data_IF_621420211287
#
_entry.id   IF_621420211287
#
_cell.length_a   1.000
_cell.length_b   1.000
_cell.length_c   1.000
_cell.angle_alpha   90.00
_cell.angle_beta   90.00
_cell.angle_gamma   90.00
#
_symmetry.space_group_name_H-M   'P 1'
#
loop_
_entity.id
_entity.type
_entity.pdbx_description
1 polymer ?
#
# COMPACT_ATOMS: atom_id res chain seq x y z
N UNK A 1 24.76 1.30 6.79
CA UNK A 1 25.04 0.62 5.57
C UNK A 1 23.78 -0.42 5.39
N UNK A 2 22.80 0.04 3.97
CA UNK A 2 21.98 -1.16 4.01
C UNK A 2 22.05 -2.35 4.11
N UNK A 3 21.62 -2.72 5.09
CA UNK A 3 21.25 -4.42 5.42
C UNK A 3 20.24 -4.67 4.50
N UNK A 4 21.67 -5.66 3.66
CA UNK A 4 20.95 -6.82 3.07
C UNK A 4 19.92 -7.97 3.33
N UNK A 5 20.44 -7.55 4.90
CA UNK A 5 19.86 -8.96 6.02
C UNK A 5 18.35 -8.60 5.97
N UNK A 6 17.89 -7.26 5.67
CA UNK A 6 16.35 -6.89 6.61
C UNK A 6 15.51 -7.63 5.58
N UNK A 7 15.76 -8.48 4.50
CA UNK A 7 15.07 -9.16 3.57
C UNK A 7 15.48 -9.83 3.69
N UNK A 8 14.47 -10.79 4.96
CA UNK A 8 14.62 -12.79 4.94
C UNK A 8 13.27 -13.69 4.21
N UNK A 9 13.94 -14.69 4.02
CA UNK A 9 12.66 -15.13 3.43
C UNK A 9 11.95 -15.60 4.19
N UNK A 10 10.31 -15.08 4.43
CA UNK A 10 9.85 -15.89 5.75
C UNK A 10 9.23 -17.30 5.41
N UNK A 11 8.83 -17.59 6.61
CA UNK A 11 8.57 -19.34 7.16
C UNK A 11 7.27 -19.58 5.52
N UNK A 12 7.37 -20.57 5.09
CA UNK A 12 6.13 -21.06 3.97
C UNK A 12 4.59 -21.13 4.84
N UNK A 13 3.62 -20.42 4.55
CA UNK A 13 2.42 -21.01 5.13
C UNK A 13 1.91 -19.75 5.10
N UNK A 14 -0.06 -19.44 5.29
CA UNK A 14 -0.73 -18.48 5.20
C UNK A 14 -0.64 -17.59 6.48
N UNK A 15 -0.84 -16.40 6.59
CA UNK A 15 -0.43 -15.36 6.73
C UNK A 15 -1.79 -14.08 7.19
N UNK A 16 -2.49 -13.90 8.23
CA UNK A 16 -3.41 -12.89 8.25
C UNK A 16 -2.90 -11.59 8.64
N UNK A 17 -3.27 -10.72 8.09
CA UNK A 17 -2.91 -8.99 8.67
C UNK A 17 -3.74 -8.94 9.32
N UNK A 18 -2.76 -8.21 10.47
CA UNK A 18 -3.22 -7.87 11.63
C UNK A 18 -3.25 -6.15 11.43
N UNK A 19 -4.82 -5.68 11.19
CA UNK A 19 -5.32 -3.95 10.69
C UNK A 19 -4.24 -3.18 11.84
N UNK A 20 -4.63 -4.06 13.43
CA UNK A 20 -4.22 -2.67 14.21
C UNK A 20 -2.67 -2.75 14.58
N UNK A 21 -1.94 -3.75 14.18
CA UNK A 21 -0.66 -3.82 14.37
C UNK A 21 0.10 -3.12 12.80
N UNK A 22 -0.78 -3.58 11.35
CA UNK A 22 -0.33 -2.88 10.28
C UNK A 22 -0.53 -1.21 10.09
N UNK A 23 0.22 -0.70 9.39
CA UNK A 23 0.09 0.37 8.68
C UNK A 23 0.58 1.35 7.47
N UNK A 24 -0.48 2.29 7.00
CA UNK A 24 -0.29 2.71 5.59
C UNK A 24 -0.25 4.06 5.64
N UNK A 25 0.90 4.23 5.03
CA UNK A 25 1.20 5.96 5.27
C UNK A 25 1.68 6.31 3.76
N UNK A 26 0.88 7.52 3.57
CA UNK A 26 1.93 7.96 2.19
C UNK A 26 2.20 9.75 2.29
N UNK A 27 3.19 10.06 1.27
CA UNK A 27 3.44 11.55 1.12
C UNK A 27 3.09 12.18 -0.20
N UNK A 28 3.14 13.20 0.09
CA UNK A 28 2.67 13.67 -1.90
C UNK A 28 2.78 15.32 -1.52
N UNK A 29 3.04 16.12 -2.95
CA UNK A 29 3.19 17.52 -2.70
C UNK A 29 2.04 17.85 -3.70
N UNK A 30 1.32 19.49 -3.03
CA UNK A 30 0.44 19.88 -3.57
C UNK A 30 0.93 21.24 -3.98
N UNK A 31 -0.17 22.04 -4.42
CA UNK A 31 0.26 23.58 -4.89
C UNK A 31 1.72 23.81 -5.91
N UNK A 32 1.69 22.60 -6.90
CA UNK A 32 2.82 22.54 -7.90
C UNK A 32 3.99 21.99 -7.39
N UNK A 33 3.93 21.84 -6.21
CA UNK A 33 5.06 20.17 -5.42
C UNK A 33 5.99 21.42 -4.72
N UNK A 34 5.01 22.21 -4.30
CA UNK A 34 5.88 23.38 -3.11
C UNK A 34 5.21 23.17 -1.77
N UNK A 35 4.39 22.15 -1.68
CA UNK A 35 3.77 22.01 -0.27
C UNK A 35 3.75 20.33 -0.36
N UNK A 36 4.24 19.79 1.12
CA UNK A 36 4.14 18.68 1.19
C UNK A 36 2.65 18.09 2.26
N UNK A 37 2.59 17.21 1.77
CA UNK A 37 0.96 16.51 2.65
C UNK A 37 1.36 15.15 3.17
N UNK A 38 1.15 14.75 4.01
CA UNK A 38 1.18 13.75 4.90
C UNK A 38 0.16 12.99 5.27
N UNK A 39 0.03 11.63 5.27
CA UNK A 39 -0.95 10.82 5.90
C UNK A 39 -1.23 9.41 5.73
N UNK A 40 -2.67 9.14 6.27
CA UNK A 40 -2.46 7.55 6.23
C UNK A 40 -3.79 7.03 6.03
N UNK A 41 -3.72 5.41 5.73
CA UNK A 41 -5.22 5.16 5.66
C UNK A 41 -5.06 3.96 6.88
N UNK A 42 -6.29 3.34 6.57
CA UNK A 42 -6.92 2.20 7.59
C UNK A 42 -6.46 1.10 6.58
N UNK A 43 -5.75 -0.34 7.43
CA UNK A 43 -5.82 -1.14 6.35
C UNK A 43 -7.42 -2.26 7.62
N UNK A 44 -8.24 -2.80 6.54
CA UNK A 44 -9.99 -3.46 6.93
C UNK A 44 -9.00 -4.65 6.89
N UNK A 45 -7.97 -5.44 5.96
CA UNK A 45 -8.20 -6.94 6.02
C UNK A 45 -7.22 -7.31 4.87
N UNK A 46 -6.23 -8.53 5.11
CA UNK A 46 -5.41 -9.10 3.92
C UNK A 46 -4.87 -10.09 4.43
N UNK A 47 -4.10 -10.78 3.34
CA UNK A 47 -3.64 -12.21 3.51
C UNK A 47 -2.41 -12.20 2.88
N UNK A 48 -1.42 -12.70 3.40
CA UNK A 48 -0.49 -12.88 2.72
C UNK A 48 0.20 -14.78 2.81
N UNK A 49 0.20 -15.15 1.81
CA UNK A 49 0.43 -16.52 1.20
C UNK A 49 2.30 -16.92 0.76
N UNK A 50 3.06 -17.14 1.88
CA UNK A 50 4.60 -17.56 1.59
C UNK A 50 4.74 -18.84 1.21
N UNK A 51 4.78 -19.13 -0.43
CA UNK A 51 5.36 -20.54 -0.80
C UNK A 51 6.33 -20.83 -0.55
N UNK A 52 6.88 -22.42 -0.89
CA UNK A 52 8.08 -22.67 -1.68
C UNK A 52 8.08 -23.15 -3.21
N UNK A 53 8.34 -23.01 -4.26
CA UNK A 53 9.31 -21.47 -4.28
C UNK A 53 8.66 -20.02 -3.70
N UNK A 54 9.66 -19.30 -3.27
CA UNK A 54 8.94 -18.05 -2.13
C UNK A 54 8.38 -16.94 -3.68
N UNK A 55 8.66 -17.15 -4.42
CA UNK A 55 8.14 -16.79 -6.19
C UNK A 55 6.97 -16.83 -6.29
N UNK A 56 6.01 -18.05 -5.91
CA UNK A 56 4.71 -18.39 -6.26
C UNK A 56 4.25 -17.59 -4.91
N UNK A 57 4.44 -16.56 -3.81
CA UNK A 57 3.74 -16.35 -3.17
C UNK A 57 2.77 -15.04 -3.43
N UNK A 58 1.79 -14.76 -2.59
CA UNK A 58 0.69 -14.19 -2.99
C UNK A 58 0.20 -13.54 -1.64
N UNK A 59 -0.44 -11.85 -1.87
CA UNK A 59 -0.74 -11.10 -1.12
C UNK A 59 -1.74 -10.48 -1.73
N UNK A 60 -2.99 -10.34 -0.94
CA UNK A 60 -3.97 -9.39 -0.80
C UNK A 60 -4.53 -8.80 -0.07
N UNK A 61 -4.93 -7.14 -0.12
CA UNK A 61 -5.33 -6.54 1.10
C UNK A 61 -6.78 -5.77 0.63
N UNK A 62 -7.73 -5.37 1.70
CA UNK A 62 -8.64 -4.01 2.01
C UNK A 62 -8.37 -3.37 2.62
N UNK A 63 -8.30 -1.85 2.01
CA UNK A 63 -7.85 -0.84 2.41
C UNK A 63 -9.58 0.27 2.51
N UNK A 64 -9.61 0.76 3.37
CA UNK A 64 -10.66 1.53 3.85
C UNK A 64 -10.52 2.85 3.00
N UNK A 65 -10.56 3.25 2.33
CA UNK A 65 -11.22 4.59 1.66
C UNK A 65 -11.40 5.48 2.55
N UNK A 66 -12.40 5.29 3.29
CA UNK A 66 -13.21 6.45 3.84
C UNK A 66 -12.34 7.00 5.35
N UNK A 67 -11.26 6.05 5.63
CA UNK A 67 -10.16 6.22 6.56
C UNK A 67 -9.37 7.54 6.08
N UNK A 68 -8.99 8.20 4.97
CA UNK A 68 -7.79 8.75 4.67
C UNK A 68 -8.17 9.94 5.87
N UNK A 69 -6.86 10.13 6.49
CA UNK A 69 -6.53 11.24 7.17
C UNK A 69 -4.94 11.87 6.97
N UNK A 70 -5.21 13.12 6.75
CA UNK A 70 -3.81 13.79 6.59
C UNK A 70 -3.88 15.44 7.27
N UNK A 71 -4.25 15.26 8.83
CA UNK A 71 -4.58 16.04 9.22
C UNK A 71 -5.16 17.54 8.77
N UNK A 72 -5.53 17.60 8.01
CA UNK A 72 -6.47 18.96 7.18
C UNK A 72 -8.10 18.63 7.55
N UNK A 73 -8.88 19.11 7.95
CA UNK A 73 -9.72 18.61 7.73
C UNK A 73 -11.21 19.12 6.58
N UNK A 74 -10.32 20.26 5.84
CA UNK A 74 -11.32 20.21 4.75
C UNK A 74 -11.04 19.75 3.88
N UNK A 75 -10.04 19.29 3.71
CA UNK A 75 -8.53 18.29 2.37
C UNK A 75 -9.37 17.14 2.57
N UNK A 76 -9.54 16.65 3.79
CA UNK A 76 -9.61 15.25 3.93
C UNK A 76 -11.26 14.82 3.72
N UNK A 77 -12.33 15.88 3.77
CA UNK A 77 -13.36 15.93 3.07
C UNK A 77 -13.35 15.78 1.50
N UNK A 78 -12.57 16.60 1.25
CA UNK A 78 -12.59 16.66 -0.14
C UNK A 78 -12.01 15.29 -1.13
N UNK A 79 -10.85 14.43 -0.44
CA UNK A 79 -10.46 13.50 -1.23
C UNK A 79 -11.33 12.45 -0.98
N UNK A 80 -11.82 12.43 0.23
CA UNK A 80 -13.19 11.35 0.16
C UNK A 80 -14.24 11.91 -0.46
N UNK A 81 -14.51 13.44 -0.90
CA UNK A 81 -15.36 12.95 -1.87
C UNK A 81 -15.48 12.86 -3.45
N UNK A 82 -16.69 12.94 -4.05
CA UNK A 82 -16.47 12.53 -5.99
C UNK A 82 -15.87 13.43 -6.24
N UNK A 83 -15.06 14.51 -6.25
CA UNK A 83 -13.45 14.97 -6.79
C UNK A 83 -12.36 13.59 -6.86
N UNK A 84 -12.36 12.94 -5.87
CA UNK A 84 -11.28 12.23 -5.73
C UNK A 84 -11.66 10.52 -5.60
N UNK A 85 -11.73 10.15 -3.72
CA UNK A 85 -11.85 8.97 -4.00
C UNK A 85 -13.49 8.20 -4.08
N UNK A 86 -14.34 8.96 -3.30
CA UNK A 86 -15.51 9.25 -3.72
C UNK A 86 -16.08 8.33 -2.81
N UNK A 87 -15.45 8.22 -1.97
CA UNK A 87 -15.88 6.98 -0.54
C UNK A 87 -17.21 6.19 -0.27
N UNK A 88 -17.93 7.45 -0.15
CA UNK A 88 -19.61 7.03 0.12
C UNK A 88 -20.12 5.94 -0.76
N UNK A 89 -19.82 6.11 -2.02
CA UNK A 89 -19.65 4.71 -3.65
C UNK A 89 -18.77 3.31 -3.42
N UNK A 90 -17.06 3.87 -3.23
CA UNK A 90 -16.16 3.34 -3.12
C UNK A 90 -15.68 2.76 -1.98
N UNK A 91 -16.21 2.38 -0.88
CA UNK A 91 -15.66 2.52 0.59
C UNK A 91 -14.47 1.44 0.50
N UNK A 92 -13.88 0.83 -0.76
CA UNK A 92 -12.20 0.20 -0.36
C UNK A 92 -11.48 0.14 -1.61
N UNK A 93 -10.60 0.57 -0.90
CA UNK A 93 -9.41 0.50 -2.16
C UNK A 93 -8.99 -1.14 -1.77
N UNK A 94 -7.82 -1.88 -2.96
CA UNK A 94 -8.03 -3.20 -2.77
C UNK A 94 -6.66 -3.21 -3.43
N UNK A 95 -5.62 -4.05 -3.17
CA UNK A 95 -4.49 -4.71 -3.44
C UNK A 95 -4.65 -6.07 -3.95
N UNK A 96 -4.18 -6.74 -5.30
CA UNK A 96 -4.03 -8.30 -5.38
C UNK A 96 -2.89 -8.57 -5.79
N UNK A 97 -1.88 -8.62 -5.28
CA UNK A 97 -0.23 -9.48 -6.01
C UNK A 97 -0.71 -10.16 -7.41
N UNK A 98 0.09 -10.31 -8.57
CA UNK A 98 0.05 -11.00 -9.50
C UNK A 98 1.41 -11.68 -9.87
N UNK A 99 2.57 -11.33 -9.04
CA UNK A 99 4.09 -12.07 -9.13
C UNK A 99 4.76 -11.33 -7.96
N UNK A 100 5.70 -12.18 -7.73
CA UNK A 100 6.65 -12.10 -7.05
C UNK A 100 8.24 -12.30 -7.63
N UNK A 101 8.64 -10.70 -7.62
CA UNK A 101 9.73 -10.95 -8.61
C UNK A 101 11.23 -10.42 -7.55
N UNK A 102 12.26 -11.23 -8.17
CA UNK A 102 14.09 -10.44 -7.73
C UNK A 102 14.32 -9.74 -8.87
N UNK A 103 14.91 -8.55 -8.76
CA UNK A 103 15.35 -7.55 -9.68
C UNK A 103 16.73 -7.13 -8.76
N UNK A 104 17.66 -7.73 -9.38
CA UNK A 104 19.22 -7.45 -8.62
C UNK A 104 18.66 -7.88 -7.08
N UNK A 105 19.14 -6.84 -6.30
CA UNK A 105 19.46 -6.41 -4.54
C UNK A 105 17.81 -6.62 -4.11
N UNK A 106 17.31 -6.34 -5.01
CA UNK A 106 15.52 -5.59 -4.60
C UNK A 106 14.27 -7.12 -4.83
N UNK A 107 13.48 -7.30 -3.78
CA UNK A 107 12.42 -8.01 -3.96
C UNK A 107 11.02 -6.51 -4.39
N UNK A 108 10.27 -7.21 -5.47
CA UNK A 108 9.29 -6.45 -5.88
C UNK A 108 8.17 -7.45 -5.76
N UNK A 109 6.73 -6.84 -5.46
CA UNK A 109 5.65 -7.36 -5.42
C UNK A 109 4.79 -6.77 -5.97
N UNK A 110 4.76 -7.45 -7.72
CA UNK A 110 4.11 -6.78 -8.26
C UNK A 110 2.30 -7.48 -8.08
N UNK A 111 1.69 -6.37 -8.38
CA UNK A 111 0.00 -6.14 -8.34
C UNK A 111 -0.75 -5.48 -8.89
N UNK A 112 -1.98 -5.42 -8.26
CA UNK A 112 -3.08 -4.37 -8.98
C UNK A 112 -3.93 -3.67 -8.08
N UNK A 113 -3.41 -2.11 -7.64
CA UNK A 113 -4.44 -1.62 -6.37
C UNK A 113 -5.77 -1.21 -7.39
N UNK A 114 -6.98 -1.09 -7.04
CA UNK A 114 -8.44 -0.50 -7.64
C UNK A 114 -8.55 0.31 -6.52
N UNK A 115 -8.52 1.21 -6.86
CA UNK A 115 -9.32 2.34 -6.44
C UNK A 115 -10.86 3.25 -7.32
N UNK A 116 -11.49 3.66 -6.71
CA UNK A 116 -12.95 3.74 -7.34
C UNK A 116 -12.92 3.09 -8.69
N UNK A 117 -12.92 1.74 -8.73
CA UNK A 117 -13.37 0.78 -9.33
C UNK A 117 -12.36 1.28 -10.45
N UNK A 118 -11.29 1.57 -10.65
CA UNK A 118 -10.16 1.52 -11.21
C UNK A 118 -9.01 0.87 -11.61
N UNK A 119 -8.54 0.09 -11.90
CA UNK A 119 -7.09 -0.85 -11.56
C UNK A 119 -5.99 -0.57 -12.22
N UNK A 120 -4.96 -0.48 -11.41
CA UNK A 120 -3.85 -0.12 -12.40
C UNK A 120 -2.76 -0.66 -11.60
N UNK A 121 -1.58 -1.26 -12.66
CA UNK A 121 0.10 -2.28 -11.79
C UNK A 121 0.41 -1.30 -10.63
N UNK A 122 1.02 -2.08 -9.72
CA UNK A 122 1.12 -1.04 -8.55
C UNK A 122 2.63 -2.54 -8.31
N UNK A 123 4.07 -1.71 -8.59
CA UNK A 123 5.10 -2.87 -7.92
C UNK A 123 5.29 -1.80 -6.30
N UNK A 124 5.36 -3.18 -5.45
CA UNK A 124 5.54 -2.66 -4.04
C UNK A 124 7.18 -3.28 -3.51
N UNK A 125 7.73 -2.51 -3.58
CA UNK A 125 9.57 -2.65 -3.41
C UNK A 125 9.23 -2.73 -1.83
N UNK A 126 10.00 -4.38 -1.45
CA UNK A 126 10.13 -5.12 -0.06
C UNK A 126 11.46 -4.64 0.71
N UNK A 127 10.93 -3.54 1.47
CA UNK A 127 11.95 -3.33 2.24
C UNK A 127 13.05 -4.01 3.55
N UNK A 128 12.10 -4.74 3.99
CA UNK A 128 12.16 -5.71 5.31
C UNK A 128 11.48 -6.63 5.18
N UNK A 129 11.83 -7.73 5.51
CA UNK A 129 10.62 -9.41 5.48
C UNK A 129 11.50 -10.09 7.18
N UNK A 130 10.51 -10.35 7.55
CA UNK A 130 11.27 -11.55 8.53
C UNK A 130 10.03 -12.14 9.29
N UNK A 131 10.09 -13.22 9.86
CA UNK A 131 9.41 -14.11 10.81
C UNK A 131 10.07 -13.99 12.04
N UNK A 132 9.30 -14.00 12.86
CA UNK A 132 9.52 -13.71 14.45
C UNK A 132 8.52 -14.45 15.10
N UNK A 133 8.92 -13.73 16.86
CA UNK A 133 8.14 -14.77 17.71
C UNK A 133 6.76 -13.87 17.86
N UNK A 134 6.07 -13.08 16.86
CA UNK A 134 4.84 -12.55 16.63
C UNK A 134 3.85 -12.66 15.42
N UNK A 135 5.14 -13.28 14.42
CA UNK A 135 4.44 -14.12 13.22
C UNK A 135 5.08 -13.16 11.96
N UNK A 136 4.74 -12.69 10.98
CA UNK A 136 5.53 -12.12 9.51
C UNK A 136 5.69 -10.72 9.71
N UNK A 137 6.58 -9.70 9.45
CA UNK A 137 7.05 -8.46 9.46
C UNK A 137 7.15 -8.18 8.05
N UNK A 138 6.70 -7.16 7.33
CA UNK A 138 7.14 -7.04 5.87
C UNK A 138 6.62 -5.55 5.94
N UNK A 139 7.69 -4.87 5.65
CA UNK A 139 7.84 -3.36 5.14
C UNK A 139 8.14 -3.39 3.58
N UNK A 140 7.12 -2.55 2.67
CA UNK A 140 7.31 -2.19 1.55
C UNK A 140 7.06 -0.43 1.11
N UNK A 141 7.46 -0.13 -0.06
CA UNK A 141 7.22 1.09 -0.29
C UNK A 141 6.48 0.93 -1.74
N UNK A 142 5.79 1.67 -2.58
CA UNK A 142 5.46 2.01 -3.61
C UNK A 142 5.10 3.34 -4.01
N UNK A 143 4.95 4.00 -5.60
CA UNK A 143 4.40 5.16 -6.09
C UNK A 143 3.41 5.17 -6.65
N UNK A 144 2.14 5.61 -6.48
CA UNK A 144 1.41 5.39 -6.85
C UNK A 144 0.98 6.87 -7.85
N UNK A 145 0.54 7.12 -9.02
CA UNK A 145 0.17 7.59 -9.42
C UNK A 145 -1.64 8.06 -9.70
N UNK A 146 -2.33 8.41 -9.19
CA UNK A 146 -3.69 8.72 -8.99
C UNK A 146 -4.10 9.21 -10.17
N UNK A 147 -3.09 9.55 -11.64
CA UNK A 147 -4.43 9.53 -12.79
C UNK A 147 -4.30 8.76 -13.76
N UNK A 148 -3.43 7.51 -13.13
CA UNK A 148 -3.78 6.41 -13.52
C UNK A 148 -4.75 5.31 -13.04
N UNK A 149 -5.91 5.79 -11.59
CA UNK A 149 -7.18 5.50 -11.45
C UNK A 149 -7.92 6.52 -12.02
N UNK A 150 -7.33 7.47 -12.81
CA UNK A 150 -8.46 8.36 -13.51
C UNK A 150 -9.10 9.24 -12.40
N UNK A 151 -8.00 9.84 -11.40
CA UNK A 151 -8.50 10.28 -10.35
C UNK A 151 -7.95 11.91 -10.56
N UNK A 152 -8.21 12.47 -11.70
CA UNK A 152 -7.71 13.45 -12.62
C UNK A 152 -7.69 15.37 -12.06
N UNK A 153 -8.88 14.87 -10.93
CA UNK A 153 -9.11 16.46 -10.41
C UNK A 153 -8.21 17.60 -10.05
N UNK A 154 -8.34 18.59 -9.79
CA UNK A 154 -7.27 19.57 -9.70
C UNK A 154 -5.55 19.44 -9.53
N UNK A 155 -5.66 19.48 -10.82
CA UNK A 155 -3.90 19.05 -11.43
C UNK A 155 -3.38 20.34 -11.42
N UNK A 156 -1.88 20.38 -10.79
CA UNK A 156 -0.99 21.17 -10.29
C UNK A 156 -1.45 21.96 -8.73
N UNK A 157 -2.40 21.82 -8.71
CA UNK A 157 -3.00 22.09 -7.12
C UNK A 157 -2.70 20.70 -6.17
N UNK A 158 -3.34 19.72 -6.29
CA UNK A 158 -3.06 18.19 -5.43
C UNK A 158 -1.77 17.37 -6.28
N UNK A 159 -0.96 16.66 -5.31
CA UNK A 159 -0.02 16.07 -5.93
C UNK A 159 -0.23 14.95 -6.45
N UNK A 160 0.28 14.54 -7.51
CA UNK A 160 -0.26 13.36 -8.69
C UNK A 160 0.40 12.43 -8.43
N UNK A 161 1.74 12.33 -8.04
CA UNK A 161 2.37 10.83 -7.04
C UNK A 161 2.24 10.67 -5.75
N UNK A 162 2.06 9.84 -5.16
CA UNK A 162 1.62 9.17 -3.62
C UNK A 162 3.16 8.52 -3.41
N UNK A 163 3.94 8.95 -2.65
CA UNK A 163 4.97 7.70 -1.99
C UNK A 163 4.12 7.45 -0.66
N UNK A 164 3.35 5.76 -0.73
CA UNK A 164 3.49 4.83 0.27
C UNK A 164 4.59 4.25 0.58
N UNK A 165 4.17 4.11 1.75
CA UNK A 165 4.83 3.33 3.15
C UNK A 165 3.78 2.28 3.77
N UNK A 166 4.23 0.99 3.20
CA UNK A 166 3.27 0.03 4.18
C UNK A 166 4.28 -0.79 5.38
N UNK A 167 3.70 -1.30 6.80
CA UNK A 167 4.30 -1.56 7.64
C UNK A 167 3.27 -2.95 8.09
N UNK A 168 3.23 -4.02 7.46
CA UNK A 168 2.31 -5.01 7.71
C UNK A 168 3.00 -6.23 8.71
N UNK A 169 2.08 -6.33 9.54
CA UNK A 169 2.06 -7.56 10.55
C UNK A 169 1.36 -8.91 10.44
N UNK A 170 1.52 -9.24 10.53
CA UNK A 170 0.80 -10.71 9.63
C UNK A 170 0.91 -11.81 11.34
N UNK A 171 0.10 -12.69 11.43
CA UNK A 171 -0.14 -14.26 12.13
C UNK A 171 -0.83 -15.47 11.24
N UNK A 172 0.35 -16.15 11.32
CA UNK A 172 -0.21 -17.41 10.48
C UNK A 172 -1.52 -17.92 11.55
N UNK A 173 -2.71 -18.37 10.35
CA UNK A 173 -3.65 -18.90 10.55
C UNK A 173 -3.36 -20.39 10.31
#
# INVERSE_FOLDING_TARGET
>A
MPDTATVQIPAAGTYQLDPQASSISFATRHMFGLAGVHGTFRLISGQITITDPVTSSTASAVIDAASFQSGGGARDKDVKSANFLHAGEHPQITFTSTQLVRDGDRWLLRGQITVRGNSAPADLVITEARTDEDGLFIKATTRIDRYAHQLTKKKGMAGRYLDMEITARATRS
#
